data_IF_701601988778
#
_entry.id   IF_701601988778
#
_cell.length_a   1.000
_cell.length_b   1.000
_cell.length_c   1.000
_cell.angle_alpha   90.00
_cell.angle_beta   90.00
_cell.angle_gamma   90.00
#
_symmetry.space_group_name_H-M   'P 1'
#
loop_
_entity.id
_entity.type
_entity.pdbx_description
1 polymer ?
#
# COMPACT_ATOMS: atom_id res chain seq x y z
N UNK A 1 -5.11 -4.75 -9.51
CA UNK A 1 -3.71 -5.28 -9.77
C UNK A 1 -2.35 -4.97 -10.39
N UNK A 2 -3.10 -4.32 -11.62
CA UNK A 2 -2.13 -3.70 -12.81
C UNK A 2 -1.32 -2.29 -12.24
N UNK A 3 -1.94 -1.60 -11.21
CA UNK A 3 -1.10 -0.55 -11.18
C UNK A 3 -0.25 -0.48 -9.47
N UNK A 4 -0.64 -1.25 -8.77
CA UNK A 4 0.44 -1.30 -7.64
C UNK A 4 2.10 -1.56 -8.10
N UNK A 5 2.44 -2.68 -8.84
CA UNK A 5 3.66 -2.94 -9.02
C UNK A 5 4.59 -2.39 -9.97
N UNK A 6 3.94 -1.62 -11.28
CA UNK A 6 4.71 -0.49 -12.06
C UNK A 6 5.03 0.43 -11.64
N UNK A 7 4.27 1.29 -10.58
CA UNK A 7 5.20 2.69 -10.03
C UNK A 7 5.86 2.36 -9.02
N UNK A 8 6.26 1.35 -8.18
CA UNK A 8 6.59 1.50 -6.93
C UNK A 8 8.64 0.77 -7.46
N UNK A 9 8.43 0.10 -8.38
CA UNK A 9 10.21 -0.28 -8.43
C UNK A 9 10.91 1.01 -9.20
N UNK A 10 10.01 1.71 -10.22
CA UNK A 10 10.29 2.60 -11.23
C UNK A 10 10.43 3.97 -10.00
N UNK A 11 10.22 4.30 -9.07
CA UNK A 11 9.62 5.02 -8.27
C UNK A 11 11.43 5.57 -7.17
N UNK A 12 11.74 4.53 -6.81
CA UNK A 12 12.54 3.85 -5.69
C UNK A 12 14.01 3.94 -6.48
N UNK A 13 14.03 3.85 -8.36
CA UNK A 13 15.28 3.63 -8.78
C UNK A 13 15.18 5.03 -9.60
N UNK A 14 14.39 5.71 -9.90
CA UNK A 14 14.09 7.06 -10.52
C UNK A 14 14.86 8.14 -9.65
N UNK A 15 15.84 8.46 -9.87
CA UNK A 15 16.09 10.09 -9.11
C UNK A 15 14.91 11.03 -9.78
N UNK A 16 14.96 11.70 -8.35
CA UNK A 16 13.95 12.88 -8.20
C UNK A 16 14.57 14.05 -8.93
N UNK A 17 14.56 14.32 -10.31
CA UNK A 17 15.56 15.87 -10.65
C UNK A 17 14.72 15.78 -12.50
N UNK A 18 14.28 16.84 -12.73
CA UNK A 18 13.83 16.94 -13.85
C UNK A 18 14.98 17.03 -14.77
N UNK A 19 16.24 17.56 -14.53
CA UNK A 19 16.88 17.02 -15.89
C UNK A 19 18.27 15.83 -15.90
N UNK A 20 16.69 14.74 -15.99
CA UNK A 20 17.58 13.19 -16.36
C UNK A 20 16.86 12.72 -17.39
N UNK A 21 17.79 12.26 -18.12
CA UNK A 21 17.43 11.49 -19.19
C UNK A 21 17.47 10.10 -18.76
N UNK A 22 16.64 9.54 -19.44
CA UNK A 22 16.30 8.48 -18.97
C UNK A 22 16.08 7.23 -20.17
N UNK A 23 17.26 6.17 -20.09
CA UNK A 23 17.54 5.34 -21.66
C UNK A 23 16.59 3.44 -20.89
N UNK A 24 16.11 3.45 -21.44
CA UNK A 24 15.34 1.79 -21.31
C UNK A 24 14.96 0.73 -21.98
N UNK A 25 15.44 -0.41 -22.24
CA UNK A 25 15.66 -1.20 -23.09
C UNK A 25 14.60 -2.28 -21.90
N UNK A 26 13.52 -2.60 -22.63
CA UNK A 26 12.42 -3.25 -21.58
C UNK A 26 11.79 -4.73 -22.42
N UNK A 27 11.62 -5.57 -21.56
CA UNK A 27 10.99 -7.30 -22.20
C UNK A 27 9.94 -7.24 -21.10
N UNK A 28 8.33 -7.24 -21.71
CA UNK A 28 7.38 -7.35 -21.51
C UNK A 28 6.62 -8.61 -22.01
N UNK A 29 6.49 -9.75 -20.61
CA UNK A 29 6.09 -11.10 -21.14
C UNK A 29 4.58 -11.28 -20.31
N UNK A 30 3.64 -11.52 -21.00
CA UNK A 30 1.95 -11.35 -20.41
C UNK A 30 1.75 -12.66 -21.05
N UNK A 31 1.57 -13.26 -19.72
CA UNK A 31 0.87 -14.89 -20.02
C UNK A 31 -0.38 -15.13 -19.45
N UNK A 32 -0.76 -16.25 -20.09
CA UNK A 32 -2.20 -16.19 -18.60
C UNK A 32 -2.07 -16.78 -17.58
N UNK A 33 -1.10 -17.23 -17.09
CA UNK A 33 -0.50 -17.80 -15.71
C UNK A 33 0.81 -17.02 -14.94
N UNK A 34 1.47 -16.13 -15.73
CA UNK A 34 1.97 -15.06 -15.05
C UNK A 34 2.27 -13.92 -15.91
N UNK A 35 2.89 -12.81 -15.11
CA UNK A 35 3.55 -11.53 -15.78
C UNK A 35 5.04 -11.39 -15.36
N UNK A 36 5.71 -11.32 -16.30
CA UNK A 36 7.29 -10.83 -16.53
C UNK A 36 7.70 -9.65 -16.97
N UNK A 37 7.89 -8.48 -16.08
CA UNK A 37 8.48 -7.48 -16.68
C UNK A 37 10.15 -7.59 -16.59
N UNK A 38 11.11 -7.16 -17.58
CA UNK A 38 12.38 -7.33 -17.46
C UNK A 38 13.33 -6.38 -18.18
N UNK A 39 14.33 -5.54 -17.49
CA UNK A 39 14.91 -4.70 -18.62
C UNK A 39 16.33 -4.28 -18.01
N UNK A 40 17.08 -3.30 -18.40
CA UNK A 40 17.55 -2.77 -18.14
C UNK A 40 18.08 -0.99 -18.68
N UNK A 41 18.15 -0.53 -17.34
CA UNK A 41 17.61 1.16 -17.44
C UNK A 41 18.94 1.95 -17.50
N UNK A 42 19.59 3.04 -17.82
CA UNK A 42 20.22 3.93 -17.04
C UNK A 42 19.75 5.62 -17.03
N UNK A 43 20.16 5.69 -16.46
CA UNK A 43 19.36 7.24 -15.90
C UNK A 43 21.03 8.17 -15.87
N UNK A 44 21.14 9.63 -16.79
CA UNK A 44 21.77 10.20 -16.92
C UNK A 44 21.57 11.46 -16.12
N UNK A 45 21.70 11.92 -15.51
CA UNK A 45 22.07 13.59 -14.40
C UNK A 45 22.77 14.65 -15.57
N UNK A 46 21.91 15.68 -15.90
CA UNK A 46 22.59 16.26 -17.34
C UNK A 46 23.22 17.48 -16.73
N UNK A 47 23.02 17.72 -15.48
CA UNK A 47 23.67 18.77 -14.36
C UNK A 47 25.24 18.49 -14.24
N UNK A 48 25.46 16.86 -14.06
CA UNK A 48 26.81 16.94 -13.84
C UNK A 48 27.46 16.44 -14.73
N UNK A 49 29.25 16.80 -14.60
CA UNK A 49 29.92 16.98 -15.17
C UNK A 49 31.03 15.95 -15.47
N UNK A 50 31.12 14.86 -14.21
CA UNK A 50 31.37 13.57 -14.14
C UNK A 50 30.92 12.35 -14.35
N UNK A 51 31.73 11.24 -14.16
CA UNK A 51 30.94 9.72 -14.69
C UNK A 51 29.75 9.54 -12.75
N UNK A 52 30.16 10.11 -12.03
CA UNK A 52 28.41 10.10 -11.40
C UNK A 52 27.51 10.32 -11.60
N UNK A 53 27.18 10.95 -12.95
CA UNK A 53 26.25 11.31 -13.32
C UNK A 53 25.50 9.56 -13.92
N UNK A 54 25.69 9.26 -14.31
CA UNK A 54 25.13 7.59 -14.40
C UNK A 54 25.13 6.89 -13.54
N UNK A 55 23.42 6.55 -13.14
CA UNK A 55 23.09 5.35 -12.50
C UNK A 55 22.56 4.61 -13.37
N UNK A 56 22.81 2.94 -13.34
CA UNK A 56 22.63 1.88 -13.93
C UNK A 56 21.79 1.17 -12.92
N UNK A 57 20.43 0.21 -14.11
CA UNK A 57 19.80 -0.58 -13.43
C UNK A 57 20.25 -1.77 -14.22
N UNK A 58 21.09 -2.91 -13.97
CA UNK A 58 21.28 -3.79 -14.89
C UNK A 58 21.59 -5.41 -14.41
N UNK A 59 20.46 -6.11 -14.79
CA UNK A 59 19.31 -5.87 -15.16
C UNK A 59 18.58 -5.65 -13.72
N UNK A 60 17.19 -5.32 -14.54
CA UNK A 60 15.59 -5.31 -12.71
C UNK A 60 14.86 -6.68 -13.91
N UNK A 61 14.09 -7.06 -12.86
CA UNK A 61 12.95 -7.81 -13.27
C UNK A 61 11.84 -7.90 -12.48
N UNK A 62 10.58 -7.97 -12.74
CA UNK A 62 9.25 -7.64 -11.61
C UNK A 62 8.59 -9.14 -12.59
N UNK A 63 8.59 -10.16 -11.32
CA UNK A 63 7.80 -11.44 -11.40
C UNK A 63 6.26 -11.63 -10.74
N UNK A 64 4.63 -11.77 -11.53
CA UNK A 64 3.80 -11.82 -10.60
C UNK A 64 3.15 -13.24 -10.94
N UNK A 65 2.68 -13.88 -10.62
CA UNK A 65 2.10 -15.12 -10.38
C UNK A 65 0.84 -15.19 -9.91
N UNK A 66 -0.16 -15.55 -9.88
CA UNK A 66 -1.68 -15.97 -9.10
C UNK A 66 -1.71 -17.36 -9.36
N UNK A 67 -1.46 -17.46 -7.97
CA UNK A 67 -1.57 -19.37 -7.66
C UNK A 67 -2.67 -19.50 -7.09
N UNK A 68 -3.94 -19.67 -7.75
CA UNK A 68 -5.59 -20.30 -7.22
C UNK A 68 -5.42 -21.66 -6.66
N UNK A 69 -5.91 -21.51 -5.38
CA UNK A 69 -6.15 -22.95 -4.60
C UNK A 69 -7.35 -23.40 -5.12
N UNK A 70 -7.36 -24.84 -6.14
CA UNK A 70 -8.24 -25.62 -6.20
C UNK A 70 -9.31 -26.02 -5.26
N UNK A 71 -9.44 -25.17 -4.25
CA UNK A 71 -10.42 -26.00 -3.43
C UNK A 71 -11.18 -24.90 -1.91
N UNK A 72 -11.33 -23.72 -3.12
CA UNK A 72 -12.30 -22.33 -2.52
C UNK A 72 -11.55 -21.87 -1.02
N UNK A 73 -10.50 -22.32 -0.74
CA UNK A 73 -9.97 -21.73 0.66
C UNK A 73 -9.43 -20.48 0.32
N UNK A 74 -9.12 -19.29 -1.02
CA UNK A 74 -8.85 -18.47 -0.69
C UNK A 74 -8.12 -18.18 -2.00
N UNK A 75 -7.17 -16.71 -2.35
CA UNK A 75 -6.23 -16.40 -3.20
C UNK A 75 -4.93 -16.79 -3.34
N UNK A 76 -4.14 -17.31 -3.67
CA UNK A 76 -2.31 -16.75 -3.08
C UNK A 76 -1.81 -16.13 -4.36
N UNK A 77 -1.13 -15.53 -4.31
CA UNK A 77 -0.33 -14.41 -4.88
C UNK A 77 1.38 -14.52 -4.66
N UNK A 78 1.99 -15.04 -5.75
CA UNK A 78 3.35 -14.80 -5.68
C UNK A 78 3.88 -13.76 -6.79
N UNK A 79 5.06 -12.79 -6.29
CA UNK A 79 5.44 -11.38 -6.49
C UNK A 79 7.14 -11.84 -6.64
N UNK A 80 7.75 -11.67 -7.26
CA UNK A 80 9.20 -11.80 -7.31
C UNK A 80 9.71 -10.58 -8.03
N UNK A 81 10.38 -9.68 -7.31
CA UNK A 81 11.39 -8.80 -7.94
C UNK A 81 12.82 -8.63 -7.44
N UNK A 82 13.64 -8.02 -8.53
CA UNK A 82 15.08 -7.79 -8.66
C UNK A 82 15.57 -7.32 -8.92
N UNK A 83 16.50 -6.33 -8.49
CA UNK A 83 17.10 -5.33 -9.46
C UNK A 83 18.99 -5.01 -8.68
N UNK A 84 20.06 -5.02 -9.82
CA UNK A 84 21.47 -4.67 -9.41
C UNK A 84 21.34 -2.75 -10.43
N UNK A 85 21.41 -2.03 -9.13
CA UNK A 85 21.40 -0.63 -9.44
C UNK A 85 23.12 -0.08 -8.75
N UNK A 86 23.56 0.28 -9.78
CA UNK A 86 25.42 0.64 -9.88
C UNK A 86 24.99 2.07 -9.98
N UNK A 87 25.76 3.36 -9.01
CA UNK A 87 25.76 4.40 -8.89
C UNK A 87 26.99 5.02 -8.50
N UNK A 88 27.30 6.52 -8.27
CA UNK A 88 28.43 6.83 -8.24
C UNK A 88 29.71 5.97 -8.48
N UNK A 89 29.84 5.68 -10.13
CA UNK A 89 30.54 4.65 -10.34
C UNK A 89 31.08 3.51 -10.06
N UNK A 90 31.07 3.65 -8.37
CA UNK A 90 31.15 2.09 -7.82
C UNK A 90 30.29 1.93 -6.45
N UNK A 91 29.57 2.76 -6.37
CA UNK A 91 28.23 2.35 -4.90
C UNK A 91 27.21 0.91 -6.17
N UNK A 92 27.08 -0.19 -5.68
CA UNK A 92 26.89 -1.27 -5.66
C UNK A 92 25.48 -1.79 -4.70
N UNK A 93 24.53 -1.93 -5.45
CA UNK A 93 23.15 -2.31 -4.73
C UNK A 93 22.41 -3.69 -5.39
N UNK A 94 22.54 -4.91 -4.82
CA UNK A 94 21.85 -6.15 -5.34
C UNK A 94 21.09 -6.49 -4.41
N UNK A 95 19.25 -6.83 -5.33
CA UNK A 95 18.55 -7.70 -4.11
C UNK A 95 17.66 -8.02 -4.98
N UNK A 96 16.58 -8.98 -4.07
CA UNK A 96 16.04 -9.79 -4.69
C UNK A 96 14.25 -9.15 -3.48
N UNK A 97 13.44 -9.36 -3.82
CA UNK A 97 12.49 -9.25 -2.88
C UNK A 97 11.14 -10.80 -3.37
N UNK A 98 11.28 -11.48 -2.48
CA UNK A 98 10.39 -12.17 -2.60
C UNK A 98 8.48 -11.81 -1.61
N UNK A 99 7.40 -12.14 -2.24
CA UNK A 99 6.31 -11.86 -1.66
C UNK A 99 5.48 -12.56 -1.81
N UNK A 100 4.83 -13.16 -0.72
CA UNK A 100 3.93 -14.60 -1.07
C UNK A 100 2.76 -14.06 -0.24
N UNK A 101 1.72 -13.30 -1.07
CA UNK A 101 0.42 -13.36 0.26
C UNK A 101 -1.00 -14.35 -0.42
N UNK A 102 -1.49 -14.78 0.95
CA UNK A 102 -2.42 -15.03 1.10
C UNK A 102 -4.12 -14.43 1.66
N UNK A 103 -4.85 -14.62 0.64
CA UNK A 103 -6.12 -13.87 1.53
C UNK A 103 -7.32 -14.84 1.28
N UNK A 104 -7.88 -15.61 2.56
CA UNK A 104 -9.08 -16.79 2.38
C UNK A 104 -10.27 -15.90 2.38
N UNK A 105 -11.41 -16.91 1.60
CA UNK A 105 -12.23 -16.37 1.26
C UNK A 105 -13.28 -15.80 2.55
N UNK A 106 -14.77 -15.08 2.49
CA UNK A 106 -14.93 -14.61 3.58
C UNK A 106 -15.78 -15.71 4.05
N UNK A 107 -15.79 -15.69 5.44
CA UNK A 107 -16.28 -16.87 6.31
C UNK A 107 -17.41 -15.78 7.04
N UNK A 108 -19.05 -16.18 6.42
CA UNK A 108 -19.85 -15.47 6.76
C UNK A 108 -20.97 -16.68 8.24
N UNK A 109 -21.24 -16.11 9.55
CA UNK A 109 -21.54 -17.01 10.22
C UNK A 109 -22.87 -16.44 10.12
N UNK A 110 -23.58 -17.47 10.93
CA UNK A 110 -25.38 -17.30 10.95
C UNK A 110 -25.68 -16.00 11.47
N UNK A 111 -25.37 -15.30 12.04
CA UNK A 111 -25.52 -13.54 12.26
C UNK A 111 -24.99 -12.50 11.35
N UNK A 112 -24.03 -12.76 10.33
CA UNK A 112 -23.84 -12.10 9.62
C UNK A 112 -22.41 -11.37 9.47
N UNK A 113 -21.92 -11.81 10.68
CA UNK A 113 -20.37 -11.61 10.38
C UNK A 113 -19.77 -11.80 9.79
N UNK A 114 -19.12 -11.10 9.06
CA UNK A 114 -18.52 -11.64 7.87
C UNK A 114 -16.70 -11.58 8.54
N UNK A 115 -15.89 -12.94 8.19
CA UNK A 115 -14.17 -12.73 8.89
C UNK A 115 -13.39 -13.09 7.73
N UNK A 116 -12.49 -13.19 7.70
CA UNK A 116 -11.26 -13.43 6.77
C UNK A 116 -9.73 -13.50 7.03
N UNK A 117 -8.63 -14.42 6.62
CA UNK A 117 -7.73 -14.72 7.44
C UNK A 117 -6.97 -13.85 5.99
N UNK A 118 -5.73 -12.97 6.39
CA UNK A 118 -4.75 -12.65 5.06
C UNK A 118 -3.39 -12.79 5.80
N UNK A 119 -2.42 -13.44 5.16
CA UNK A 119 -1.40 -13.39 5.81
C UNK A 119 -0.06 -13.04 4.40
N UNK A 120 1.32 -12.40 4.59
CA UNK A 120 1.96 -11.96 3.58
C UNK A 120 3.06 -12.34 4.65
N UNK A 121 4.07 -12.98 3.48
CA UNK A 121 5.49 -13.32 3.97
C UNK A 121 6.34 -12.70 2.72
N UNK A 122 7.45 -12.00 3.52
CA UNK A 122 8.44 -11.34 2.50
C UNK A 122 9.95 -11.98 2.60
N UNK A 123 10.24 -11.98 2.02
CA UNK A 123 11.76 -12.18 1.73
C UNK A 123 12.73 -11.59 1.56
N UNK A 124 13.76 -11.03 1.93
CA UNK A 124 14.76 -9.57 1.36
C UNK A 124 16.02 -10.49 0.98
N UNK A 125 16.58 -10.73 0.02
CA UNK A 125 17.90 -10.87 -0.29
C UNK A 125 18.87 -9.95 -1.33
N UNK A 126 19.57 -9.19 0.16
CA UNK A 126 20.65 -8.35 -0.33
C UNK A 126 22.02 -8.08 0.00
N UNK A 127 22.46 -7.20 -1.22
CA UNK A 127 23.65 -6.98 -0.86
C UNK A 127 24.51 -5.74 -1.42
N UNK A 128 25.43 -5.18 -0.95
CA UNK A 128 25.63 -3.73 -0.68
C UNK A 128 27.47 -3.67 -1.15
N UNK A 129 27.82 -2.97 -1.74
CA UNK A 129 29.35 -2.43 -1.98
C UNK A 129 29.30 -0.96 -1.78
N UNK A 130 30.26 -0.44 -0.93
CA UNK A 130 30.55 1.03 -1.01
C UNK A 130 29.29 1.38 -0.25
N UNK A 131 28.58 1.28 0.31
CA UNK A 131 27.17 2.02 0.69
C UNK A 131 27.59 2.29 2.63
N UNK A 132 27.66 3.32 2.96
CA UNK A 132 28.10 3.50 4.35
C UNK A 132 26.98 2.93 5.42
N UNK A 133 25.48 3.16 4.76
CA UNK A 133 24.89 2.70 5.69
C UNK A 133 24.39 1.29 6.15
N UNK A 134 25.04 0.26 5.20
CA UNK A 134 24.30 -1.06 4.77
C UNK A 134 25.87 -1.90 4.38
N UNK A 135 25.87 -3.22 5.96
CA UNK A 135 26.65 -3.87 5.07
C UNK A 135 26.83 -4.87 3.72
N UNK A 136 28.49 -4.94 3.66
CA UNK A 136 28.81 -5.21 2.57
C UNK A 136 28.65 -6.68 2.11
N UNK A 137 27.82 -7.37 3.48
CA UNK A 137 28.28 -9.01 3.05
C UNK A 137 26.48 -9.16 2.53
N UNK A 138 25.99 -10.59 1.87
CA UNK A 138 25.10 -11.09 1.45
C UNK A 138 24.13 -11.14 2.82
N UNK A 139 22.90 -10.60 2.48
CA UNK A 139 22.34 -10.66 3.86
C UNK A 139 21.06 -11.60 3.39
N UNK A 140 20.26 -12.33 4.14
CA UNK A 140 18.58 -12.67 3.83
C UNK A 140 17.84 -12.16 5.23
N UNK A 141 16.90 -12.00 5.29
CA UNK A 141 16.05 -11.45 6.07
C UNK A 141 14.40 -12.02 5.56
N UNK A 142 13.84 -12.59 6.21
CA UNK A 142 12.68 -13.49 6.20
C UNK A 142 11.55 -12.21 7.48
N UNK A 143 10.41 -12.17 6.97
CA UNK A 143 9.64 -11.42 7.59
C UNK A 143 8.00 -12.11 7.45
N UNK A 144 6.62 -11.76 7.97
CA UNK A 144 5.66 -12.15 8.05
C UNK A 144 4.56 -11.28 9.16
N UNK A 145 3.33 -11.38 8.49
CA UNK A 145 2.21 -10.55 8.91
C UNK A 145 0.99 -11.69 8.79
N UNK A 146 0.28 -11.79 9.58
CA UNK A 146 -1.01 -12.63 10.05
C UNK A 146 -1.69 -11.89 10.42
N UNK A 147 -2.82 -11.47 9.99
CA UNK A 147 -4.47 -11.07 9.80
C UNK A 147 -5.52 -11.30 9.89
N UNK A 148 -6.20 -11.06 11.16
CA UNK A 148 -7.83 -11.54 11.08
C UNK A 148 -8.28 -9.73 10.70
N UNK A 149 -9.32 -10.36 9.84
CA UNK A 149 -9.86 -9.18 9.48
C UNK A 149 -11.67 -9.58 9.66
N UNK A 150 -12.50 -8.57 10.43
CA UNK A 150 -14.06 -9.18 10.98
C UNK A 150 -14.55 -7.80 10.43
N UNK A 151 -15.96 -8.08 10.05
CA UNK A 151 -16.61 -7.00 9.75
C UNK A 151 -18.29 -7.19 10.31
N UNK A 152 -18.95 -6.56 10.23
CA UNK A 152 -20.52 -6.78 10.33
C UNK A 152 -21.45 -5.50 9.98
N UNK A 153 -21.54 -6.16 8.34
CA UNK A 153 -22.22 -5.06 7.57
C UNK A 153 -23.84 -5.35 8.17
N UNK A 154 -24.16 -4.28 8.07
CA UNK A 154 -25.78 -3.94 7.88
C UNK A 154 -26.51 -2.92 7.08
N UNK A 155 -27.59 -3.40 6.93
CA UNK A 155 -28.77 -2.66 5.76
C UNK A 155 -29.54 -2.50 6.29
N UNK A 156 -29.95 -1.08 6.06
CA UNK A 156 -31.51 -0.71 6.99
C UNK A 156 -31.97 0.19 5.14
N UNK A 157 -33.09 -0.80 4.80
CA UNK A 157 -34.29 0.01 3.63
C UNK A 157 -35.28 0.77 4.19
N UNK A 158 -35.50 2.10 4.09
CA UNK A 158 -36.59 2.95 4.35
C UNK A 158 -37.45 3.81 3.45
N UNK A 159 -38.11 4.31 3.04
CA UNK A 159 -38.79 4.82 1.88
C UNK A 159 -38.16 5.54 0.97
N UNK A 160 -37.14 6.38 1.62
CA UNK A 160 -36.49 7.26 0.40
C UNK A 160 -35.09 6.90 0.30
N UNK A 161 -34.39 5.89 1.32
CA UNK A 161 -33.31 5.45 1.46
C UNK A 161 -32.97 4.25 1.65
N UNK A 162 -31.62 3.56 1.56
CA UNK A 162 -30.34 2.34 1.24
C UNK A 162 -29.65 2.82 2.72
N UNK A 163 -29.44 2.43 3.74
CA UNK A 163 -28.52 2.52 5.03
C UNK A 163 -27.69 1.46 4.62
N UNK A 164 -26.38 1.96 4.95
CA UNK A 164 -25.50 0.92 4.68
C UNK A 164 -24.80 1.01 5.86
N UNK A 165 -24.25 -0.12 7.11
CA UNK A 165 -23.31 0.64 8.43
C UNK A 165 -22.62 -0.85 8.78
N UNK A 166 -21.29 -0.43 7.93
CA UNK A 166 -20.47 -1.86 8.39
C UNK A 166 -19.06 -1.19 9.17
N UNK A 167 -19.43 -2.08 11.00
CA UNK A 167 -18.06 -1.79 11.66
C UNK A 167 -17.23 -2.91 11.13
N UNK A 168 -15.72 -2.57 11.24
CA UNK A 168 -14.93 -3.11 10.93
C UNK A 168 -13.88 -3.42 12.10
N UNK A 169 -13.16 -4.37 11.85
CA UNK A 169 -11.98 -5.08 12.81
C UNK A 169 -11.03 -5.53 12.81
N UNK A 170 -9.81 -5.30 12.47
CA UNK A 170 -8.44 -6.04 11.97
C UNK A 170 -7.30 -6.43 13.07
N UNK A 171 -7.09 -7.77 13.76
CA UNK A 171 -6.16 -8.03 14.40
C UNK A 171 -5.05 -8.43 14.03
N UNK A 172 -3.62 -7.57 13.89
CA UNK A 172 -2.66 -7.69 13.02
C UNK A 172 -1.31 -8.16 13.99
N UNK A 173 -0.45 -9.04 14.01
CA UNK A 173 1.04 -9.60 14.50
C UNK A 173 1.67 -9.77 13.06
N UNK A 174 2.52 -9.21 13.22
CA UNK A 174 4.01 -9.51 13.17
C UNK A 174 5.40 -9.14 13.96
N UNK A 175 6.00 -10.94 14.69
CA UNK A 175 7.38 -10.72 15.13
C UNK A 175 7.86 -9.99 14.70
N UNK A 176 8.80 -10.44 13.31
CA UNK A 176 9.87 -9.80 12.58
C UNK A 176 9.85 -8.25 12.75
N UNK A 177 11.65 -8.38 12.69
CA UNK A 177 11.83 -6.87 12.89
C UNK A 177 11.88 -5.82 11.43
N UNK A 178 11.48 -4.82 11.92
CA UNK A 178 11.18 -3.91 10.77
C UNK A 178 12.31 -3.00 10.63
N UNK A 179 13.06 -2.77 8.98
CA UNK A 179 14.11 -1.96 8.75
C UNK A 179 14.07 -0.66 9.68
N UNK A 180 14.78 0.23 9.65
CA UNK A 180 14.34 1.58 9.92
C UNK A 180 13.61 2.14 8.54
N UNK A 181 12.33 2.77 8.68
CA UNK A 181 11.48 3.99 7.83
C UNK A 181 11.68 4.78 8.11
N UNK A 182 11.87 5.28 9.11
CA UNK A 182 11.14 6.47 9.83
C UNK A 182 11.09 7.60 9.04
N UNK A 183 12.31 8.26 8.19
CA UNK A 183 12.38 9.05 7.15
C UNK A 183 11.78 9.09 5.60
N UNK A 184 10.71 7.49 5.50
CA UNK A 184 10.60 7.74 4.20
C UNK A 184 8.77 8.40 4.45
N UNK A 185 8.38 8.65 3.59
CA UNK A 185 7.03 9.61 3.11
C UNK A 185 6.19 7.95 3.10
N UNK A 186 5.28 8.31 3.90
CA UNK A 186 4.07 7.25 3.71
C UNK A 186 2.55 8.30 4.44
N UNK A 187 1.77 7.81 3.44
CA UNK A 187 0.53 8.24 4.09
C UNK A 187 -0.55 7.06 4.46
N UNK A 188 -1.13 7.15 5.56
CA UNK A 188 -2.44 6.58 5.95
C UNK A 188 -3.51 7.01 5.55
N UNK A 189 -4.43 6.77 5.14
CA UNK A 189 -5.68 6.75 4.52
C UNK A 189 -6.79 5.97 4.69
N UNK A 190 -8.02 6.25 4.58
CA UNK A 190 -9.06 5.49 5.07
C UNK A 190 -8.98 3.82 4.26
N UNK A 191 -8.57 4.33 2.54
CA UNK A 191 -8.81 3.25 1.86
C UNK A 191 -7.59 1.94 1.45
N UNK A 192 -6.48 2.36 3.02
CA UNK A 192 -5.34 1.76 2.75
C UNK A 192 -5.15 0.99 4.01
N UNK A 193 -5.91 1.49 5.44
CA UNK A 193 -5.34 1.46 6.73
C UNK A 193 -5.62 -0.03 7.00
N UNK A 194 -6.92 -0.71 6.19
CA UNK A 194 -7.34 -2.00 6.58
C UNK A 194 -6.14 -3.08 5.44
N UNK A 195 -5.44 -2.32 4.60
CA UNK A 195 -4.54 -3.31 3.75
C UNK A 195 -3.54 -3.96 4.40
N UNK A 196 -2.85 -5.43 4.51
CA UNK A 196 -2.35 -6.07 4.95
C UNK A 196 -0.57 -5.45 4.64
N UNK A 197 -0.62 -4.68 3.83
CA UNK A 197 0.43 -3.89 3.63
C UNK A 197 0.18 -1.99 3.46
N UNK A 198 -0.42 -1.71 4.89
CA UNK A 198 -1.21 -0.40 4.73
C UNK A 198 0.16 0.33 4.29
N UNK A 199 1.67 0.61 4.43
CA UNK A 199 2.62 1.28 4.41
C UNK A 199 3.11 1.09 3.22
N UNK A 200 3.37 -0.08 2.47
CA UNK A 200 3.52 0.13 1.03
C UNK A 200 5.26 0.15 0.72
N UNK A 201 5.78 -0.21 2.12
CA UNK A 201 7.75 -0.62 2.09
C UNK A 201 8.29 -1.90 1.44
N UNK A 202 8.82 -1.48 0.58
CA UNK A 202 9.44 -2.45 -0.55
C UNK A 202 9.99 -3.23 0.43
N UNK A 203 11.39 -3.31 1.36
CA UNK A 203 11.88 -4.21 1.67
C UNK A 203 11.72 -4.52 3.60
N UNK A 204 10.77 -4.01 3.67
CA UNK A 204 10.25 -4.13 4.98
C UNK A 204 9.03 -4.55 4.78
N UNK A 205 8.29 -5.19 6.46
CA UNK A 205 7.00 -4.91 6.71
C UNK A 205 7.09 -4.42 7.57
N UNK A 206 5.87 -3.88 8.36
CA UNK A 206 5.03 -2.88 10.05
C UNK A 206 5.69 -3.98 10.64
N UNK A 207 6.18 -4.06 11.40
CA UNK A 207 6.00 -4.81 12.60
C UNK A 207 5.29 -4.52 13.76
N UNK A 208 5.29 -4.99 14.37
CA UNK A 208 4.60 -5.56 15.97
C UNK A 208 2.83 -5.80 15.70
N UNK A 209 2.03 -6.12 17.28
CA UNK A 209 1.03 -6.19 17.20
C UNK A 209 0.16 -5.00 17.34
N UNK A 210 -0.82 -5.41 16.25
CA UNK A 210 -1.98 -3.41 16.69
C UNK A 210 -3.01 -4.42 16.26
N UNK A 211 -3.97 -3.76 16.75
CA UNK A 211 -6.08 -3.68 16.77
C UNK A 211 -6.25 -2.52 15.61
N UNK A 212 -6.86 -2.79 14.29
CA UNK A 212 -7.53 -1.61 13.44
C UNK A 212 -8.67 -1.71 14.19
N UNK A 213 -9.65 -0.27 13.98
CA UNK A 213 -10.84 -0.37 14.37
C UNK A 213 -11.25 0.91 12.97
N UNK A 214 -12.30 0.51 12.70
CA UNK A 214 -13.06 1.12 11.20
C UNK A 214 -14.42 1.31 11.47
N UNK A 215 -15.00 1.94 10.90
CA UNK A 215 -16.42 1.75 10.37
C UNK A 215 -16.46 2.75 8.61
N UNK A 216 -18.08 2.17 8.43
CA UNK A 216 -18.16 2.65 6.93
C UNK A 216 -19.43 2.93 7.32
N UNK A 217 -20.14 4.02 6.66
CA UNK A 217 -21.56 4.37 6.87
C UNK A 217 -21.93 5.12 5.10
N UNK A 218 -23.16 4.45 4.59
CA UNK A 218 -23.18 4.87 3.45
C UNK A 218 -24.84 4.71 3.38
N UNK A 219 -25.14 6.14 3.01
CA UNK A 219 -26.89 6.52 2.50
C UNK A 219 -26.98 6.78 1.00
N UNK A 220 -27.59 5.70 0.59
CA UNK A 220 -27.86 6.26 -1.33
C UNK A 220 -29.40 6.45 -1.21
N UNK A 221 -29.49 7.10 -2.44
CA UNK A 221 -31.08 7.78 -2.69
C UNK A 221 -31.34 6.15 -2.90
N UNK A 222 -32.95 5.54 -2.58
CA UNK A 222 -33.27 4.39 -3.59
C UNK A 222 -33.84 4.43 -5.14
N UNK A 223 -34.16 5.68 -5.33
CA UNK A 223 -34.81 5.90 -6.70
C UNK A 223 -33.37 6.06 -7.79
N UNK A 224 -32.04 6.34 -7.14
CA UNK A 224 -30.75 7.07 -7.80
C UNK A 224 -29.51 7.00 -6.72
N UNK A 225 -28.88 5.63 -7.20
CA UNK A 225 -27.66 5.35 -6.35
C UNK A 225 -26.48 6.17 -6.90
N UNK A 226 -26.92 6.78 -7.60
CA UNK A 226 -25.69 7.80 -7.44
C UNK A 226 -25.85 9.12 -7.01
N UNK A 227 -26.79 9.09 -5.82
CA UNK A 227 -27.13 10.06 -5.17
C UNK A 227 -26.85 9.87 -3.53
N UNK A 228 -25.48 9.77 -3.02
CA UNK A 228 -25.06 9.20 -1.44
C UNK A 228 -24.69 10.02 -1.15
N UNK A 229 -24.31 9.73 0.57
CA UNK A 229 -23.40 10.54 1.62
C UNK A 229 -22.55 9.01 2.24
N UNK A 230 -21.07 9.15 1.92
CA UNK A 230 -20.81 8.11 2.48
C UNK A 230 -19.77 8.79 3.48
N UNK A 231 -19.07 7.84 4.58
CA UNK A 231 -18.94 8.43 5.91
C UNK A 231 -17.45 7.04 6.08
N UNK A 232 -16.46 7.15 6.22
CA UNK A 232 -15.30 6.37 6.50
C UNK A 232 -14.83 6.88 7.30
N UNK A 233 -14.65 5.94 8.60
CA UNK A 233 -13.66 6.59 9.97
C UNK A 233 -13.16 5.23 10.29
N UNK A 234 -11.66 5.09 10.68
CA UNK A 234 -10.48 4.71 11.12
C UNK A 234 -9.57 4.81 12.18
N UNK A 235 -8.85 4.06 12.71
CA UNK A 235 -7.58 4.59 13.74
C UNK A 235 -7.63 3.04 14.55
N UNK A 236 -5.68 3.38 14.63
CA UNK A 236 -5.00 1.70 14.84
C UNK A 236 -4.39 1.62 16.44
N UNK A 237 -4.18 0.48 17.19
CA UNK A 237 -3.79 0.59 18.43
C UNK A 237 -2.48 -0.31 18.52
N UNK A 238 -1.88 0.15 19.04
CA UNK A 238 -0.88 -0.60 19.02
C UNK A 238 -0.43 -1.41 20.13
N UNK A 239 0.45 -2.31 20.84
CA UNK A 239 0.54 -2.73 21.89
C UNK A 239 1.91 -1.68 22.24
N UNK A 240 3.26 -1.22 21.25
CA UNK A 240 4.24 -0.65 22.50
C UNK A 240 4.07 0.92 20.37
N UNK A 241 4.97 1.65 20.48
CA UNK A 241 5.71 2.46 20.00
C UNK A 241 6.42 1.88 19.12
N UNK A 242 6.42 2.14 17.41
CA UNK A 242 7.45 1.71 16.65
C UNK A 242 8.23 2.95 15.88
N UNK A 243 9.65 3.28 16.42
CA UNK A 243 9.73 4.16 16.15
C UNK A 243 10.65 4.17 14.23
N UNK A 244 10.60 3.13 14.34
CA UNK A 244 11.46 2.51 12.63
C UNK A 244 9.89 2.48 10.91
N UNK A 245 9.18 3.32 11.89
CA UNK A 245 7.62 3.28 11.34
C UNK A 245 7.76 4.82 10.55
N UNK A 246 7.31 5.02 9.11
CA UNK A 246 7.48 6.51 8.55
C UNK A 246 6.67 7.44 9.62
N UNK A 247 7.38 8.94 9.96
CA UNK A 247 6.81 9.48 11.03
C UNK A 247 5.34 10.23 10.13
N UNK A 248 5.16 10.24 9.18
CA UNK A 248 4.66 11.34 8.20
C UNK A 248 3.41 10.10 8.29
N UNK A 249 3.47 8.53 8.58
CA UNK A 249 2.15 7.93 8.51
C UNK A 249 1.21 7.98 9.93
N UNK A 250 1.53 8.46 10.67
CA UNK A 250 0.90 8.90 11.96
C UNK A 250 0.55 7.64 12.31
N UNK A 251 0.88 6.59 12.58
CA UNK A 251 0.35 5.00 13.00
C UNK A 251 2.13 4.80 14.22
N UNK A 252 3.24 5.37 14.04
CA UNK A 252 3.93 4.82 14.98
C UNK A 252 4.25 4.65 16.07
N UNK A 253 2.73 5.64 16.63
CA UNK A 253 2.42 5.30 18.28
C UNK A 253 1.71 4.25 18.95
N UNK A 254 1.54 4.40 20.01
CA UNK A 254 0.47 3.20 20.35
C UNK A 254 -0.95 3.38 20.20
N UNK A 255 -1.45 4.89 19.96
CA UNK A 255 -2.42 5.37 19.18
C UNK A 255 -2.15 6.30 18.08
N UNK A 256 -2.83 5.88 17.10
CA UNK A 256 -2.59 6.61 15.69
C UNK A 256 -3.84 8.11 15.66
N UNK A 257 -3.19 8.41 14.42
CA UNK A 257 -4.60 9.49 14.33
C UNK A 257 -5.64 8.89 14.01
N UNK A 258 -7.02 9.56 14.06
CA UNK A 258 -7.96 8.95 13.94
C UNK A 258 -8.00 9.50 11.89
N UNK A 259 -8.60 8.55 11.14
CA UNK A 259 -8.33 9.13 9.84
C UNK A 259 -9.75 8.82 9.17
N UNK A 260 -10.06 9.52 8.41
CA UNK A 260 -11.38 10.16 7.85
C UNK A 260 -11.76 10.37 6.89
N UNK A 261 -13.02 10.14 5.78
CA UNK A 261 -13.41 10.82 4.58
C UNK A 261 -14.58 10.75 4.63
N UNK A 262 -14.97 11.42 4.15
CA UNK A 262 -16.89 12.17 3.46
C UNK A 262 -16.67 11.97 2.19
N UNK A 263 -17.67 11.24 1.64
CA UNK A 263 -17.87 11.38 -0.20
C UNK A 263 -19.08 11.77 0.13
N UNK A 264 -19.19 13.12 -0.35
CA UNK A 264 -20.96 12.89 -0.79
C UNK A 264 -21.30 13.86 -2.26
N UNK A 265 -21.70 12.69 -3.08
CA UNK A 265 -22.59 12.53 -4.49
C UNK A 265 -23.82 13.10 -4.63
N UNK A 266 -23.78 14.38 -4.63
CA UNK A 266 -25.12 14.93 -5.04
C UNK A 266 -25.89 14.77 -6.14
N UNK A 267 -25.23 14.70 -7.15
CA UNK A 267 -25.92 13.89 -8.18
C UNK A 267 -24.87 13.89 -9.38
N UNK A 268 -25.49 12.61 -10.76
CA UNK A 268 -24.34 12.23 -11.78
C UNK A 268 -23.21 13.69 -12.26
N UNK A 269 -23.29 14.71 -11.69
CA UNK A 269 -22.52 15.73 -12.47
C UNK A 269 -21.59 16.36 -11.10
N UNK A 270 -21.84 16.04 -9.54
CA UNK A 270 -20.92 16.99 -8.71
C UNK A 270 -20.98 15.93 -8.02
N UNK A 271 -19.43 15.54 -7.61
CA UNK A 271 -18.99 14.96 -6.22
C UNK A 271 -17.69 15.66 -5.85
N UNK A 272 -18.59 15.88 -4.31
CA UNK A 272 -17.43 16.14 -3.25
C UNK A 272 -17.02 15.76 -2.72
N UNK A 273 -15.43 15.31 -2.10
CA UNK A 273 -15.05 14.54 -1.05
C UNK A 273 -14.03 15.52 -0.01
N UNK A 274 -13.51 14.70 0.99
CA UNK A 274 -13.11 15.33 2.42
C UNK A 274 -12.41 14.17 2.88
N UNK A 275 -10.98 14.03 2.77
CA UNK A 275 -10.23 13.60 3.76
C UNK A 275 -9.61 14.25 4.70
N UNK A 276 -9.63 13.45 5.91
CA UNK A 276 -8.81 14.28 7.21
C UNK A 276 -7.89 12.96 8.28
N UNK A 277 -7.13 13.72 8.96
CA UNK A 277 -5.99 12.57 9.99
C UNK A 277 -6.06 13.93 10.73
N UNK A 278 -7.11 13.77 11.96
CA UNK A 278 -6.63 14.19 13.40
C UNK A 278 -6.73 13.44 14.74
N UNK A 279 -5.35 13.86 15.47
CA UNK A 279 -4.61 13.18 16.10
C UNK A 279 -5.25 12.49 17.57
N UNK A 280 -4.61 11.73 17.77
CA UNK A 280 -5.15 11.01 19.00
C UNK A 280 -5.94 11.59 19.78
N UNK A 281 -5.33 12.83 20.56
CA UNK A 281 -6.01 13.54 21.52
C UNK A 281 -7.09 14.65 20.62
N UNK A 282 -7.29 14.76 19.51
CA UNK A 282 -8.53 14.86 19.03
C UNK A 282 -8.63 16.64 18.95
N UNK A 283 -7.13 17.04 19.23
CA UNK A 283 -6.73 18.96 19.21
C UNK A 283 -6.18 18.95 18.41
N UNK A 284 -5.81 18.43 17.27
CA UNK A 284 -5.28 18.76 16.11
C UNK A 284 -5.69 18.24 14.90
N UNK A 285 -5.35 18.36 13.41
CA UNK A 285 -5.88 18.23 12.41
C UNK A 285 -4.99 18.15 12.19
N UNK A 286 -3.93 16.75 11.70
CA UNK A 286 -2.50 16.87 11.27
C UNK A 286 -2.40 16.86 9.33
N UNK A 287 -3.54 16.35 8.49
CA UNK A 287 -3.69 16.28 7.60
C UNK A 287 -4.98 16.58 6.79
N UNK A 288 -5.82 17.26 6.56
CA UNK A 288 -6.86 17.40 5.38
C UNK A 288 -6.53 17.78 3.83
N UNK A 289 -7.62 17.36 3.45
CA UNK A 289 -7.68 17.46 1.44
C UNK A 289 -9.38 17.55 1.52
N UNK A 290 -9.67 18.88 0.56
CA UNK A 290 -10.89 19.37 0.17
C UNK A 290 -11.13 18.56 -1.29
N UNK A 291 -12.07 17.88 -2.25
CA UNK A 291 -11.96 17.90 -3.77
C UNK A 291 -13.30 17.97 -4.03
N UNK A 292 -13.33 18.51 -4.96
CA UNK A 292 -14.72 19.00 -5.82
C UNK A 292 -14.68 18.51 -7.49
N UNK A 293 -15.34 17.50 -7.48
CA UNK A 293 -15.27 17.15 -8.97
C UNK A 293 -16.87 17.62 -9.92
N UNK A 294 -16.73 18.02 -10.85
CA UNK A 294 -17.93 18.20 -11.86
C UNK A 294 -17.54 17.80 -13.10
N UNK A 295 -18.78 16.72 -13.58
CA UNK A 295 -18.72 16.63 -15.00
C UNK A 295 -20.00 16.70 -15.56
N UNK A 296 -19.84 17.69 -17.00
CA UNK A 296 -21.04 17.86 -17.52
C UNK A 296 -20.85 16.79 -18.89
N UNK A 297 -22.13 16.70 -19.39
CA UNK A 297 -21.56 15.50 -20.92
C UNK A 297 -21.05 15.96 -21.41
N UNK A 298 -20.52 17.37 -22.00
CA UNK A 298 -19.91 18.34 -22.87
C UNK A 298 -18.41 18.83 -22.96
N UNK A 299 -18.04 18.78 -21.23
CA UNK A 299 -16.81 18.71 -21.11
C UNK A 299 -16.17 17.48 -20.39
N UNK A 300 -15.30 17.36 -20.66
CA UNK A 300 -14.19 16.01 -20.06
C UNK A 300 -12.64 16.84 -19.86
#
# INVERSE_FOLDING_TARGET
>A
LKVFNQNIVKSEIKPQSDDILESEIKLDLNHKKFELETGFISYENLQKNNNDRYEFVLPYYNFSKGLTSEQNLGLINFTSLGDNTLKDTNTLRSRIINDLDFKSLDFINKKGIKSNINFRVKNLISSYRNYDQYRSNLSSRLMGIIELQTSYPQVKTDEEFINYFDPKISLRINPSNMANSSNEERTIKNDNIFDIDRLGLIDTLESGNNLTLGMEFKKEKLEDNNKYLELKLGTIIRTEDNNNIPINSAISKKRSNIFGKIVNNLNNNINLDYEFSVNSDLDKIDYHSAGAEFSKNEFK
#
